data_IF_823141135107
#
_entry.id   IF_823141135107
#
_cell.length_a   1.000
_cell.length_b   1.000
_cell.length_c   1.000
_cell.angle_alpha   90.00
_cell.angle_beta   90.00
_cell.angle_gamma   90.00
#
_symmetry.space_group_name_H-M   'P 1'
#
loop_
_entity.id
_entity.type
_entity.pdbx_description
1 polymer ?
#
# COMPACT_ATOMS: atom_id res chain seq x y z
N UNK A 1 -5.12 -7.32 15.46
CA UNK A 1 -4.04 -8.12 14.88
C UNK A 1 -3.92 -7.64 13.81
N UNK A 2 -2.41 -7.80 13.42
CA UNK A 2 -1.69 -6.89 12.47
C UNK A 2 -0.41 -8.06 11.89
N UNK A 3 -0.92 -8.67 10.79
CA UNK A 3 0.72 -9.29 10.68
C UNK A 3 1.33 -8.60 8.97
N UNK A 4 2.51 -7.70 9.52
CA UNK A 4 3.15 -7.30 8.50
C UNK A 4 4.55 -7.34 9.03
N UNK A 5 5.75 -6.36 8.44
CA UNK A 5 6.73 -6.57 8.63
C UNK A 5 7.60 -6.58 7.22
N UNK A 6 8.51 -7.59 6.83
CA UNK A 6 8.90 -7.52 5.57
C UNK A 6 7.37 -7.84 4.51
N UNK A 7 7.08 -9.19 3.96
CA UNK A 7 6.21 -9.67 2.99
C UNK A 7 5.59 -10.82 3.22
N UNK A 8 4.43 -10.97 4.44
CA UNK A 8 4.08 -12.14 4.83
C UNK A 8 3.68 -13.31 3.74
N UNK A 9 3.14 -12.65 2.57
CA UNK A 9 2.66 -13.31 1.77
C UNK A 9 3.68 -14.13 0.95
N UNK A 10 4.88 -13.79 1.25
CA UNK A 10 6.24 -14.49 0.18
C UNK A 10 6.50 -15.35 0.69
N UNK A 11 5.94 -15.75 2.07
CA UNK A 11 6.19 -17.64 2.44
C UNK A 11 5.18 -18.50 1.49
N UNK A 12 5.93 -20.04 1.67
CA UNK A 12 5.07 -20.77 0.73
C UNK A 12 3.72 -20.93 1.35
N UNK A 13 2.64 -21.30 0.73
CA UNK A 13 1.39 -21.27 1.01
C UNK A 13 1.43 -22.12 2.33
N UNK A 14 1.81 -23.74 2.43
CA UNK A 14 1.95 -23.54 3.30
C UNK A 14 2.63 -22.87 4.98
N UNK A 15 3.41 -22.52 4.57
CA UNK A 15 4.13 -22.14 5.72
C UNK A 15 3.17 -20.39 6.06
N UNK A 16 2.47 -19.95 5.42
CA UNK A 16 1.76 -18.93 5.14
C UNK A 16 0.26 -19.57 5.82
N UNK A 17 -0.55 -20.11 5.66
CA UNK A 17 -1.30 -21.06 5.95
C UNK A 17 -1.58 -20.98 7.24
N UNK A 18 -0.23 -21.89 7.97
CA UNK A 18 -0.09 -22.39 9.46
C UNK A 18 0.24 -20.95 9.75
N UNK A 19 0.87 -20.13 9.20
CA UNK A 19 1.21 -18.29 10.13
C UNK A 19 -0.31 -18.12 10.35
N UNK A 20 -1.56 -18.07 9.46
CA UNK A 20 -2.40 -17.12 9.19
C UNK A 20 -3.26 -18.19 10.47
N UNK A 21 -3.38 -19.76 10.74
CA UNK A 21 -4.18 -20.35 11.23
C UNK A 21 -3.50 -20.06 12.74
N UNK A 22 -2.37 -20.38 12.94
CA UNK A 22 -1.94 -20.61 14.22
C UNK A 22 -2.33 -18.86 14.85
N UNK A 23 -2.36 -18.01 14.17
CA UNK A 23 -2.41 -16.12 14.46
C UNK A 23 -3.95 -16.27 14.75
N UNK A 24 -5.15 -16.38 13.77
CA UNK A 24 -6.23 -16.82 13.98
C UNK A 24 -6.65 -17.46 15.66
N UNK A 25 -5.80 -19.07 15.62
CA UNK A 25 -6.65 -19.66 16.86
C UNK A 25 -5.56 -18.70 18.42
N UNK A 26 -5.05 -18.33 18.23
CA UNK A 26 -4.43 -18.41 19.41
C UNK A 26 -4.27 -16.27 19.73
N UNK A 27 -4.91 -15.13 18.82
CA UNK A 27 -4.57 -14.26 18.90
C UNK A 27 -5.99 -13.38 18.56
N UNK A 28 -6.99 -13.84 17.67
CA UNK A 28 -8.32 -13.34 17.65
C UNK A 28 -8.95 -13.87 18.74
N UNK A 29 -8.99 -13.10 20.12
CA UNK A 29 -9.89 -13.23 21.08
C UNK A 29 -11.43 -12.42 20.91
N UNK A 30 -11.95 -12.70 21.57
CA UNK A 30 -13.01 -11.98 21.74
C UNK A 30 -12.71 -10.40 21.95
N UNK A 31 -13.43 -9.84 21.20
CA UNK A 31 -13.37 -8.08 21.18
C UNK A 31 -12.19 -7.71 20.11
N UNK A 32 -11.58 -8.62 19.31
CA UNK A 32 -10.58 -8.41 18.07
C UNK A 32 -11.50 -7.59 17.00
N UNK A 33 -11.52 -6.71 16.54
CA UNK A 33 -12.14 -6.16 15.36
C UNK A 33 -11.84 -6.68 14.15
N UNK A 34 -10.66 -6.43 13.95
CA UNK A 34 -9.58 -5.85 12.66
C UNK A 34 -8.11 -7.02 12.65
N UNK A 35 -8.44 -8.19 12.05
CA UNK A 35 -7.48 -9.10 11.61
C UNK A 35 -6.82 -8.28 9.90
N UNK A 36 -5.57 -8.14 10.09
CA UNK A 36 -5.21 -7.46 8.88
C UNK A 36 -3.93 -8.08 8.59
N UNK A 37 -3.96 -8.50 7.16
CA UNK A 37 -2.27 -9.10 6.66
C UNK A 37 -1.69 -7.53 5.82
N UNK A 38 -0.75 -7.59 5.64
CA UNK A 38 0.23 -6.84 4.39
C UNK A 38 0.42 -7.88 3.34
N UNK A 39 -0.33 -8.13 2.06
CA UNK A 39 0.21 -8.52 1.20
C UNK A 39 0.71 -7.58 0.36
N UNK A 40 1.84 -6.75 0.69
CA UNK A 40 2.66 -5.12 -0.05
C UNK A 40 2.85 -5.84 -1.51
N UNK A 41 3.22 -6.92 -1.42
CA UNK A 41 3.71 -7.41 -2.89
C UNK A 41 2.62 -8.01 -3.73
N UNK A 42 2.43 -7.32 -4.88
CA UNK A 42 1.31 -8.41 -5.62
C UNK A 42 1.79 -9.61 -6.51
N UNK A 43 3.20 -9.84 -6.71
CA UNK A 43 3.77 -11.42 -7.14
C UNK A 43 3.87 -12.13 -6.25
N UNK A 44 3.71 -12.09 -4.42
CA UNK A 44 3.40 -13.07 -4.18
C UNK A 44 2.49 -13.40 -3.56
N UNK A 45 1.11 -12.88 -4.53
CA UNK A 45 -0.03 -12.93 -3.77
C UNK A 45 -0.61 -14.73 -4.78
N UNK A 46 -1.54 -15.22 -4.25
CA UNK A 46 -2.32 -16.07 -5.01
C UNK A 46 -3.47 -16.41 -4.34
N UNK A 47 -4.50 -17.18 -4.80
CA UNK A 47 -5.92 -17.53 -4.83
C UNK A 47 -6.12 -17.91 -3.31
N UNK A 48 -5.22 -19.46 -3.36
CA UNK A 48 -5.19 -20.04 -2.35
C UNK A 48 -4.91 -19.30 -1.23
N UNK A 49 -3.44 -18.63 -0.55
CA UNK A 49 -3.35 -17.68 0.23
C UNK A 49 -4.62 -16.49 0.39
N UNK A 50 -5.64 -16.29 -0.81
CA UNK A 50 -6.80 -15.25 -0.01
C UNK A 50 -7.51 -16.20 0.46
N UNK A 51 -7.58 -17.67 0.01
CA UNK A 51 -8.72 -18.20 0.91
C UNK A 51 -8.35 -18.77 2.32
N UNK A 52 -7.32 -19.05 2.44
CA UNK A 52 -6.68 -18.90 4.00
C UNK A 52 -6.92 -17.50 4.99
N UNK A 53 -6.78 -16.88 4.03
CA UNK A 53 -7.06 -15.45 4.84
C UNK A 53 -8.50 -15.35 4.92
N UNK A 54 -9.62 -15.60 4.26
CA UNK A 54 -11.03 -15.58 4.31
C UNK A 54 -11.50 -16.06 5.27
N UNK A 55 -11.29 -17.87 5.53
CA UNK A 55 -11.54 -18.82 6.40
C UNK A 55 -10.65 -18.25 7.46
N UNK A 56 -9.99 -17.39 7.70
CA UNK A 56 -8.75 -17.63 9.05
C UNK A 56 -10.03 -16.17 10.00
N UNK A 57 -10.44 -15.31 9.19
CA UNK A 57 -11.11 -14.22 9.29
C UNK A 57 -10.88 -12.82 9.61
N UNK A 58 -9.89 -12.82 8.55
CA UNK A 58 -8.66 -11.86 7.90
C UNK A 58 -9.73 -10.88 7.15
N UNK A 59 -9.92 -9.30 7.86
CA UNK A 59 -11.11 -8.89 7.53
C UNK A 59 -10.63 -7.27 6.74
N UNK A 60 -8.94 -6.98 6.51
CA UNK A 60 -8.61 -5.87 6.13
C UNK A 60 -7.43 -6.63 5.74
N UNK A 61 -6.63 -5.97 4.35
CA UNK A 61 -5.48 -6.75 3.61
C UNK A 61 -4.89 -5.66 2.88
N UNK A 62 -3.78 -4.95 2.90
CA UNK A 62 -3.40 -4.08 1.89
C UNK A 62 -2.46 -4.74 0.84
N UNK A 63 -2.78 -3.94 -0.57
CA UNK A 63 -2.20 -4.37 -1.61
C UNK A 63 -1.53 -3.08 -2.38
N UNK A 64 -0.48 -2.79 -2.09
CA UNK A 64 0.29 -1.52 -2.27
C UNK A 64 1.03 -1.61 -3.61
N UNK A 65 0.74 -0.97 -4.84
CA UNK A 65 1.12 -0.96 -6.00
C UNK A 65 2.18 -0.23 -5.97
N UNK A 66 2.85 0.66 -4.96
CA UNK A 66 3.82 1.96 -4.97
C UNK A 66 3.27 3.11 -5.86
N UNK A 67 3.62 2.50 -7.29
CA UNK A 67 3.40 3.52 -7.87
C UNK A 67 2.39 2.34 -9.19
N UNK A 68 2.08 2.91 -10.11
CA UNK A 68 1.44 2.45 -11.36
C UNK A 68 1.93 2.44 -12.62
N UNK A 69 3.19 2.96 -12.61
CA UNK A 69 4.49 2.72 -13.43
C UNK A 69 5.49 1.63 -13.68
N UNK A 70 5.46 0.46 -14.98
CA UNK A 70 6.27 -0.45 -14.66
C UNK A 70 8.11 -0.30 -14.60
N UNK A 71 7.86 0.96 -15.44
CA UNK A 71 9.54 1.10 -15.65
C UNK A 71 9.84 1.74 -13.82
N UNK A 72 8.89 2.62 -13.36
CA UNK A 72 9.67 3.17 -11.78
C UNK A 72 9.63 1.65 -10.78
N UNK A 73 8.35 0.76 -11.10
CA UNK A 73 8.70 -0.83 -10.32
C UNK A 73 9.51 -1.25 -10.46
N UNK A 74 10.19 -1.17 -11.75
CA UNK A 74 11.54 -1.73 -12.25
C UNK A 74 13.05 -1.40 -11.28
N UNK A 75 13.16 0.06 -11.31
CA UNK A 75 14.18 1.10 -11.11
C UNK A 75 14.13 1.19 -9.69
N UNK A 76 13.02 0.49 -8.94
CA UNK A 76 12.99 0.59 -7.08
C UNK A 76 12.79 -1.09 -7.23
N UNK A 77 13.45 -2.03 -7.73
CA UNK A 77 13.57 -3.45 -7.22
C UNK A 77 12.74 -4.04 -6.98
N UNK A 78 11.33 -3.47 -7.52
CA UNK A 78 9.83 -4.50 -7.45
C UNK A 78 9.83 -5.24 -8.74
N UNK A 79 9.93 -6.82 -8.33
CA UNK A 79 9.64 -7.99 -9.42
C UNK A 79 8.51 -7.19 -9.86
N UNK A 80 7.15 -7.52 -9.25
CA UNK A 80 5.67 -7.43 -9.78
C UNK A 80 5.18 -5.75 -10.66
N UNK A 81 4.49 -6.21 -11.56
CA UNK A 81 3.92 -5.56 -12.45
C UNK A 81 2.83 -4.41 -11.84
N UNK A 82 2.45 -3.24 -13.07
CA UNK A 82 0.88 -2.22 -12.54
C UNK A 82 -0.14 -3.71 -12.77
N UNK A 83 0.46 -4.63 -13.85
CA UNK A 83 -1.03 -5.60 -14.54
C UNK A 83 -1.18 -6.32 -13.14
N UNK A 84 0.20 -7.17 -12.59
CA UNK A 84 0.01 -7.77 -11.01
C UNK A 84 -0.71 -7.01 -10.33
N UNK A 85 -0.83 -5.97 -10.06
CA UNK A 85 -1.17 -4.68 -9.02
C UNK A 85 -3.02 -5.51 -9.54
N UNK A 86 -3.32 -5.14 -10.44
CA UNK A 86 -4.36 -5.19 -10.79
C UNK A 86 -5.37 -6.42 -10.99
N UNK A 87 -4.25 -7.34 -11.06
CA UNK A 87 -4.39 -9.01 -10.60
C UNK A 87 -5.56 -9.29 -9.61
N UNK A 88 -4.20 -8.69 -8.31
CA UNK A 88 -4.41 -9.14 -7.17
C UNK A 88 -5.54 -8.32 -6.23
N UNK A 89 -5.63 -7.14 -7.12
CA UNK A 89 -6.96 -5.68 -6.53
C UNK A 89 -8.01 -6.26 -6.80
N UNK A 90 -7.87 -7.07 -8.17
CA UNK A 90 -9.74 -7.59 -8.49
C UNK A 90 -9.62 -8.95 -7.47
N UNK A 91 -8.90 -9.45 -7.55
CA UNK A 91 -9.18 -10.77 -6.59
C UNK A 91 -9.41 -11.03 -5.37
N UNK A 92 -9.32 -9.67 -4.43
CA UNK A 92 -9.32 -9.25 -3.19
C UNK A 92 -10.77 -8.66 -3.09
N UNK A 93 -11.14 -7.83 -4.06
CA UNK A 93 -12.34 -7.20 -4.13
C UNK A 93 -13.76 -8.26 -4.50
N UNK A 94 -12.90 -9.37 -5.05
CA UNK A 94 -14.01 -10.45 -5.18
C UNK A 94 -13.88 -11.49 -4.06
N UNK A 95 -13.01 -11.09 -3.07
CA UNK A 95 -13.75 -12.19 -2.05
C UNK A 95 -14.01 -11.41 -0.71
N UNK A 96 -13.94 -12.47 0.23
CA UNK A 96 -15.08 -12.16 1.17
C UNK A 96 -14.08 -10.53 2.50
N UNK A 97 -13.16 -10.56 1.62
CA UNK A 97 -12.49 -9.10 2.96
C UNK A 97 -12.85 -7.98 2.41
N UNK A 98 -13.35 -7.35 3.55
CA UNK A 98 -14.16 -6.41 3.67
C UNK A 98 -13.07 -4.86 3.13
N UNK A 99 -12.11 -4.95 4.11
CA UNK A 99 -11.30 -3.84 3.55
C UNK A 99 -9.89 -3.60 3.29
N UNK A 100 -9.70 -2.90 2.00
CA UNK A 100 -8.70 -3.00 0.79
C UNK A 100 -8.14 -1.75 0.90
N UNK A 101 -6.92 -1.80 1.54
CA UNK A 101 -5.42 -0.47 1.58
C UNK A 101 -4.78 -0.19 0.34
N UNK A 102 -4.30 0.42 -0.30
CA UNK A 102 -3.39 0.78 -0.97
C UNK A 102 -2.53 1.97 -0.92
N UNK A 103 -1.56 1.50 -0.96
CA UNK A 103 -0.13 2.50 -0.80
C UNK A 103 0.53 3.45 -2.29
N UNK A 104 0.49 4.40 -2.22
CA UNK A 104 1.29 5.12 -2.88
C UNK A 104 2.33 6.14 -2.44
N UNK A 105 3.49 5.84 -3.47
CA UNK A 105 5.03 6.61 -3.02
C UNK A 105 4.85 7.78 -3.96
N UNK A 106 5.16 9.15 -3.65
CA UNK A 106 5.24 10.36 -4.39
C UNK A 106 6.79 10.99 -3.97
N UNK A 107 7.50 10.74 -5.11
CA UNK A 107 9.32 11.28 -5.13
C UNK A 107 9.45 9.98 -5.62
N UNK A 108 9.24 9.15 -6.44
CA UNK A 108 10.16 7.80 -7.17
C UNK A 108 10.84 8.31 -7.94
N UNK A 109 12.20 7.78 -8.21
CA UNK A 109 13.02 8.03 -9.18
C UNK A 109 12.65 7.83 -10.50
N UNK A 110 12.50 8.92 -11.44
CA UNK A 110 12.14 8.75 -13.14
C UNK A 110 10.75 9.18 -13.23
N UNK A 111 9.56 9.52 -12.31
CA UNK A 111 8.58 10.04 -12.12
C UNK A 111 8.45 11.38 -11.81
N UNK A 112 7.69 12.53 -13.15
CA UNK A 112 6.71 13.52 -12.96
C UNK A 112 6.15 13.46 -12.45
N UNK A 113 5.81 14.97 -12.00
CA UNK A 113 4.19 15.40 -11.03
C UNK A 113 2.92 14.67 -11.67
N UNK A 114 2.81 14.22 -12.93
CA UNK A 114 2.14 14.16 -14.23
C UNK A 114 1.43 12.21 -13.60
N UNK A 115 2.73 11.94 -13.50
CA UNK A 115 2.84 10.50 -13.47
C UNK A 115 2.63 10.05 -12.18
N UNK A 116 2.65 11.24 -10.89
CA UNK A 116 1.96 10.79 -9.71
C UNK A 116 0.96 10.50 -9.83
N UNK A 117 0.00 12.02 -10.65
CA UNK A 117 -1.52 12.40 -10.27
C UNK A 117 -1.95 11.07 -11.23
N UNK A 118 -1.63 10.47 -12.68
CA UNK A 118 -2.46 9.68 -13.07
C UNK A 118 -2.58 8.45 -12.55
N UNK A 119 -1.24 8.17 -11.25
CA UNK A 119 -1.14 7.39 -10.85
C UNK A 119 -2.38 7.50 -9.51
N UNK A 120 -2.74 8.23 -8.96
CA UNK A 120 -3.84 9.13 -7.73
C UNK A 120 -5.06 8.78 -8.33
N UNK A 121 -5.58 9.37 -9.78
CA UNK A 121 -6.90 9.36 -10.64
C UNK A 121 -6.88 7.71 -10.55
N UNK A 122 -5.83 7.19 -11.04
CA UNK A 122 -6.39 5.54 -11.21
C UNK A 122 -6.84 5.05 -9.88
N UNK A 123 -6.40 5.23 -8.65
CA UNK A 123 -6.50 4.93 -7.37
C UNK A 123 -8.10 4.96 -6.90
N UNK A 124 -8.08 6.59 -7.33
CA UNK A 124 -9.99 7.14 -7.04
C UNK A 124 -10.73 6.39 -7.77
N UNK A 125 -10.37 6.08 -9.35
CA UNK A 125 -11.21 5.42 -10.04
C UNK A 125 -11.31 3.84 -9.35
N UNK A 126 -10.64 3.20 -9.22
CA UNK A 126 -10.08 1.99 -8.14
C UNK A 126 -10.89 1.57 -6.85
N UNK A 127 -11.09 3.08 -6.31
CA UNK A 127 -12.05 3.00 -4.87
C UNK A 127 -11.58 2.19 -3.91
N UNK A 128 -10.38 2.16 -3.07
CA UNK A 128 -10.16 1.54 -1.75
C UNK A 128 -10.83 2.17 -0.97
N UNK A 129 -10.69 1.42 -0.12
CA UNK A 129 -11.52 1.63 1.53
C UNK A 129 -10.56 2.64 2.15
N UNK A 130 -9.23 2.23 1.80
CA UNK A 130 -8.12 2.98 2.60
C UNK A 130 -6.91 3.42 1.46
N UNK A 131 -6.73 4.50 1.34
CA UNK A 131 -5.52 5.19 0.54
C UNK A 131 -4.13 5.74 1.43
N UNK A 132 -3.07 5.55 1.51
CA UNK A 132 -1.62 5.96 2.30
C UNK A 132 -0.89 6.55 1.10
N UNK A 133 -1.08 7.69 1.29
CA UNK A 133 0.21 8.32 0.49
C UNK A 133 1.32 8.64 1.05
N UNK A 134 2.31 8.07 0.82
CA UNK A 134 3.97 8.27 1.17
C UNK A 134 4.86 9.40 0.02
N UNK A 135 5.31 10.26 1.43
CA UNK A 135 6.62 10.83 0.53
C UNK A 135 8.07 10.03 0.97
N UNK A 136 8.82 9.91 -0.34
CA UNK A 136 9.83 8.91 -0.68
C UNK A 136 10.44 9.94 1.04
N UNK A 137 11.31 9.01 1.64
CA UNK A 137 12.29 8.90 2.48
C UNK A 137 13.58 8.30 1.86
N UNK A 138 14.77 9.29 1.78
CA UNK A 138 16.03 8.78 1.48
C UNK A 138 16.91 8.37 2.86
N UNK A 139 17.54 7.17 2.70
CA UNK A 139 18.12 6.61 3.93
C UNK A 139 19.51 6.56 3.45
N UNK A 140 20.28 7.02 4.00
CA UNK A 140 21.95 7.23 4.08
C UNK A 140 22.62 5.80 3.66
N UNK A 141 21.69 5.05 3.99
CA UNK A 141 22.31 3.19 3.73
C UNK A 141 21.73 2.65 2.36
N UNK A 142 20.67 3.68 1.74
CA UNK A 142 19.95 2.94 0.51
C UNK A 142 20.84 2.61 -0.44
N UNK A 143 20.88 1.66 -1.62
CA UNK A 143 22.21 1.45 -2.57
C UNK A 143 21.79 2.76 -3.38
N UNK A 144 20.90 3.38 -3.45
CA UNK A 144 20.10 4.54 -4.42
C UNK A 144 20.82 6.15 -3.62
N UNK A 145 21.31 6.09 -2.74
CA UNK A 145 21.52 7.11 -2.23
C UNK A 145 22.79 7.72 -2.85
N UNK A 146 22.60 8.99 -3.44
CA UNK A 146 23.66 9.52 -4.94
C UNK A 146 23.18 9.24 -6.10
N UNK A 147 22.49 8.59 -6.39
CA UNK A 147 21.32 8.99 -8.07
C UNK A 147 20.48 9.86 -7.60
N UNK A 148 20.72 11.00 -8.76
CA UNK A 148 19.37 12.25 -8.74
C UNK A 148 17.94 11.56 -8.70
N UNK A 149 17.40 11.60 -7.66
CA UNK A 149 16.41 10.29 -7.09
C UNK A 149 15.23 10.57 -7.57
N UNK A 150 14.69 11.87 -7.29
CA UNK A 150 13.40 12.97 -7.94
C UNK A 150 13.60 13.76 -8.56
N UNK A 151 12.87 13.83 -10.19
CA UNK A 151 12.63 14.82 -10.69
C UNK A 151 11.50 16.03 -9.80
N UNK A 152 10.77 15.41 -8.86
CA UNK A 152 10.15 16.30 -8.59
C UNK A 152 10.90 17.45 -8.05
N UNK A 153 10.26 18.89 -7.81
CA UNK A 153 10.82 19.76 -6.92
C UNK A 153 10.49 19.59 -5.36
N UNK A 154 10.08 20.36 -4.30
CA UNK A 154 9.59 20.83 -3.13
C UNK A 154 8.39 21.07 -3.25
N UNK A 155 8.18 21.78 -3.77
CA UNK A 155 7.06 22.48 -4.58
C UNK A 155 6.03 21.42 -5.20
N UNK A 156 6.54 20.83 -5.83
CA UNK A 156 5.90 19.24 -6.52
C UNK A 156 5.59 18.72 -5.61
N UNK A 157 6.29 18.28 -5.26
CA UNK A 157 5.76 17.57 -3.80
C UNK A 157 4.78 17.67 -3.39
N UNK A 158 4.61 18.66 -2.21
CA UNK A 158 3.82 19.67 -1.69
C UNK A 158 2.46 20.03 -2.57
N UNK A 159 2.77 19.94 -3.61
CA UNK A 159 1.34 20.09 -4.50
C UNK A 159 0.82 18.71 -4.51
N UNK A 160 1.53 17.51 -4.84
CA UNK A 160 1.09 16.15 -4.79
C UNK A 160 0.61 15.75 -4.12
N UNK A 161 1.11 15.94 -2.55
CA UNK A 161 0.75 15.31 -1.14
C UNK A 161 -1.24 16.02 -1.06
N UNK A 162 -0.74 17.37 -1.28
CA UNK A 162 -2.54 17.90 -1.50
C UNK A 162 -3.24 17.13 -2.31
N UNK A 163 -2.67 16.86 -3.58
CA UNK A 163 -3.65 16.37 -4.53
C UNK A 163 -3.68 14.88 -4.00
N UNK A 164 -3.57 14.16 -3.27
CA UNK A 164 -3.46 13.41 -2.41
C UNK A 164 -5.05 12.92 -1.99
N UNK A 165 -4.54 14.56 -1.20
CA UNK A 165 -5.79 14.63 0.09
C UNK A 165 -7.09 14.93 -0.66
N UNK A 166 -7.25 15.55 -1.98
CA UNK A 166 -8.42 15.99 -2.68
C UNK A 166 -8.69 14.73 -3.50
N UNK A 167 -7.90 13.68 -3.98
CA UNK A 167 -8.48 12.48 -4.42
C UNK A 167 -9.08 11.71 -3.03
N UNK A 168 -8.05 11.62 -2.03
CA UNK A 168 -8.98 10.32 -0.93
C UNK A 168 -10.69 11.69 -0.29
N UNK A 169 -10.34 12.64 -0.69
CA UNK A 169 -11.46 12.86 -0.04
C UNK A 169 -12.91 13.04 -1.20
N UNK A 170 -12.14 13.37 -2.40
CA UNK A 170 -13.50 12.88 -3.16
C UNK A 170 -13.98 10.75 -3.53
N UNK A 171 -13.25 10.13 -2.59
CA UNK A 171 -13.45 9.02 -2.47
C UNK A 171 -14.38 8.61 -0.26
N UNK A 172 -14.54 10.21 -0.02
CA UNK A 172 -15.23 10.20 1.23
C UNK A 172 -14.43 9.71 1.88
N UNK A 173 -13.00 9.68 1.85
CA UNK A 173 -12.05 8.93 3.24
C UNK A 173 -11.89 10.56 3.86
N UNK A 174 -11.33 10.08 5.22
CA UNK A 174 -10.32 11.35 5.98
C UNK A 174 -9.33 11.10 6.23
N UNK A 175 -8.22 11.85 6.51
CA UNK A 175 -7.28 11.41 7.27
C UNK A 175 -7.26 10.88 8.74
N UNK A 176 -6.92 9.75 8.84
CA UNK A 176 -6.85 9.10 10.32
C UNK A 176 -5.25 8.59 10.91
N UNK A 177 -4.22 9.05 10.16
CA UNK A 177 -2.99 8.66 10.35
C UNK A 177 -1.69 9.26 9.33
N UNK A 178 -0.90 9.97 10.56
CA UNK A 178 0.18 11.11 9.92
C UNK A 178 0.73 10.61 10.56
N UNK A 179 2.42 10.48 9.35
CA UNK A 179 3.57 10.13 10.34
C UNK A 179 4.60 10.68 9.30
N UNK A 180 5.78 11.29 10.18
CA UNK A 180 7.13 12.20 9.54
C UNK A 180 7.73 11.79 10.15
N UNK A 181 8.99 11.24 8.82
CA UNK A 181 10.30 11.11 9.38
C UNK A 181 11.58 12.12 8.53
N UNK A 182 13.07 11.81 9.26
CA UNK A 182 13.97 12.92 8.85
C UNK A 182 14.08 12.67 7.40
N UNK A 183 14.55 13.39 6.71
CA UNK A 183 15.25 13.54 5.59
C UNK A 183 13.94 12.91 4.16
N UNK A 184 12.67 12.87 4.42
CA UNK A 184 11.55 13.05 3.19
C UNK A 184 11.68 13.81 2.76
N UNK A 185 11.25 14.18 1.50
CA UNK A 185 11.10 14.94 0.27
C UNK A 185 10.24 16.42 0.49
N UNK A 186 10.66 17.46 0.19
CA UNK A 186 9.93 18.40 1.17
C UNK A 186 9.87 18.52 2.44
N UNK A 187 10.79 17.52 3.30
CA UNK A 187 9.87 17.86 4.41
C UNK A 187 8.64 16.91 5.14
N UNK A 188 8.17 16.92 4.25
CA UNK A 188 6.74 16.25 3.98
C UNK A 188 6.21 15.34 4.98
N UNK A 189 4.86 14.84 5.54
CA UNK A 189 4.27 13.98 6.03
C UNK A 189 4.16 12.27 4.88
N UNK A 190 3.85 11.31 5.63
CA UNK A 190 3.07 9.69 5.08
C UNK A 190 1.89 10.34 5.58
N UNK A 191 0.53 10.29 5.01
CA UNK A 191 -0.87 10.77 5.52
C UNK A 191 -1.48 8.93 5.19
N UNK A 192 -2.53 8.70 6.14
CA UNK A 192 -3.11 7.77 5.87
C UNK A 192 -4.85 8.14 5.59
N UNK A 193 -5.80 7.96 5.10
CA UNK A 193 -6.65 8.02 4.15
C UNK A 193 -7.51 6.70 4.73
N UNK A 194 -9.10 6.79 5.37
CA UNK A 194 -9.79 6.11 5.50
C UNK A 194 -11.66 6.38 5.27
N UNK A 195 -11.93 5.61 4.51
CA UNK A 195 -13.64 5.67 4.34
C UNK A 195 -14.14 5.18 5.59
N UNK A 196 -15.36 6.33 6.20
CA UNK A 196 -15.64 5.60 7.04
C UNK A 196 -15.90 4.62 7.78
N UNK A 197 -15.49 3.87 9.03
CA UNK A 197 -15.49 2.72 9.32
C UNK A 197 -14.35 1.68 9.05
N UNK A 198 -13.35 2.46 8.15
CA UNK A 198 -12.59 1.92 7.70
C UNK A 198 -11.28 1.97 8.43
N UNK A 199 -10.90 3.31 8.94
CA UNK A 199 -10.20 3.85 10.02
C UNK A 199 -9.20 2.56 11.22
#
# INVERSE_FOLDING_TARGET
>A
VYIGGGTPTSLSETAFARLIALTARHLLLPGVREFTVEAGRPDCFSAEKLKVMEACGVNRISVNPQTLHDKTLKAIGRSHTVQDFYRSYDMVRHSGIKTVNTDLIIGLPGETADDVRASLDVIRALAPDNLTVHTLTLKKSAPIFGAQFSSLTAEDAEALVAYGGETAAAMGMLPYYLYRQHYMLGNLANIGYAASGSA
#
